data_IF_720706972844
#
_entry.id   IF_720706972844
#
_cell.length_a   1.000
_cell.length_b   1.000
_cell.length_c   1.000
_cell.angle_alpha   90.00
_cell.angle_beta   90.00
_cell.angle_gamma   90.00
#
_symmetry.space_group_name_H-M   'P 1'
#
loop_
_entity.id
_entity.type
_entity.pdbx_description
1 polymer ?
#
# COMPACT_ATOMS: atom_id res chain seq x y z
N UNK A 1 8.38 8.07 20.88
CA UNK A 1 9.12 9.21 20.37
C UNK A 1 9.61 8.56 19.20
N UNK A 2 9.51 9.33 18.60
CA UNK A 2 9.97 9.13 17.04
C UNK A 2 11.35 10.57 16.72
N UNK A 3 12.15 9.99 16.57
CA UNK A 3 13.39 11.21 16.18
C UNK A 3 13.29 11.64 14.70
N UNK A 4 13.03 12.53 13.94
CA UNK A 4 12.74 13.11 12.91
C UNK A 4 14.06 14.58 12.28
N UNK A 5 14.56 14.19 11.20
CA UNK A 5 15.70 14.87 10.37
C UNK A 5 15.19 16.01 9.40
N UNK A 6 13.90 15.40 8.92
CA UNK A 6 13.55 16.04 7.86
C UNK A 6 12.11 16.35 7.73
N UNK A 7 11.40 17.56 7.03
CA UNK A 7 10.14 17.97 7.43
C UNK A 7 9.13 16.76 6.95
N UNK A 8 8.15 16.53 7.96
CA UNK A 8 7.09 15.60 7.11
C UNK A 8 6.02 16.34 7.53
N UNK A 9 5.08 15.55 6.83
CA UNK A 9 3.77 15.32 6.77
C UNK A 9 3.14 14.07 7.07
N UNK A 10 1.69 14.05 7.95
CA UNK A 10 1.63 12.80 9.08
C UNK A 10 -0.11 12.91 8.47
N UNK A 11 -0.99 11.47 7.79
CA UNK A 11 -1.73 11.27 7.57
C UNK A 11 -2.44 10.42 9.05
N UNK A 12 -3.77 10.72 9.13
CA UNK A 12 -4.74 9.96 9.95
C UNK A 12 -4.39 10.41 11.48
N UNK A 13 -3.66 11.48 12.06
CA UNK A 13 -3.72 11.60 13.09
C UNK A 13 -4.72 12.13 13.91
N UNK A 14 -5.04 11.52 15.62
CA UNK A 14 -5.50 12.34 16.46
C UNK A 14 -5.03 12.62 17.46
N UNK A 15 -5.25 13.90 18.09
CA UNK A 15 -4.28 14.61 19.10
C UNK A 15 -4.80 15.85 18.92
N UNK A 16 -5.45 16.59 20.31
CA UNK A 16 -5.61 18.10 20.38
C UNK A 16 -4.69 18.85 20.36
N UNK A 17 -2.84 18.43 20.26
CA UNK A 17 -2.22 19.57 20.31
C UNK A 17 -0.70 19.05 19.68
N UNK A 18 -1.18 17.90 18.46
CA UNK A 18 0.00 17.70 17.30
C UNK A 18 -0.13 18.60 16.57
N UNK A 19 0.64 19.14 15.44
CA UNK A 19 0.06 19.70 14.32
C UNK A 19 0.47 18.27 13.25
N UNK A 20 -0.27 18.59 12.46
CA UNK A 20 0.07 17.25 11.35
C UNK A 20 1.47 17.73 10.25
N UNK A 21 1.78 18.67 10.47
CA UNK A 21 3.41 18.69 10.16
C UNK A 21 4.04 19.16 11.10
N UNK A 22 5.24 18.74 11.06
CA UNK A 22 6.43 18.96 11.63
C UNK A 22 7.62 19.66 10.86
N UNK A 23 8.33 20.87 11.12
CA UNK A 23 9.22 21.50 10.32
C UNK A 23 10.53 21.54 10.67
N UNK A 24 11.46 21.05 10.08
CA UNK A 24 12.77 20.82 10.98
C UNK A 24 13.93 21.88 10.01
N UNK A 25 14.59 22.48 10.83
CA UNK A 25 15.61 23.16 10.27
C UNK A 25 16.65 22.64 9.94
N UNK A 26 17.60 22.88 8.39
CA UNK A 26 18.99 22.15 8.64
C UNK A 26 20.15 21.87 8.92
N UNK A 27 20.35 20.39 9.93
CA UNK A 27 21.29 19.98 10.36
C UNK A 27 20.81 19.91 11.96
N UNK A 28 19.40 19.82 11.86
CA UNK A 28 18.42 20.30 13.50
C UNK A 28 17.75 18.72 13.28
N UNK A 29 17.20 18.45 14.48
CA UNK A 29 16.48 17.40 14.89
C UNK A 29 15.25 18.01 15.67
N UNK A 30 13.79 16.64 15.56
CA UNK A 30 12.49 17.59 16.06
C UNK A 30 12.22 16.27 16.52
N UNK A 31 11.65 16.00 17.63
CA UNK A 31 10.62 14.86 18.38
C UNK A 31 9.71 15.07 18.58
N UNK A 32 8.76 13.99 18.22
CA UNK A 32 7.14 13.86 18.48
C UNK A 32 6.95 12.83 19.10
N UNK A 33 5.75 13.14 20.14
CA UNK A 33 5.34 12.24 20.65
C UNK A 33 3.73 11.95 19.87
N UNK A 34 3.57 10.65 19.77
CA UNK A 34 2.30 10.51 19.37
C UNK A 34 1.13 9.97 19.94
N UNK A 35 0.03 9.65 20.27
CA UNK A 35 -0.44 8.92 20.50
C UNK A 35 -1.45 7.73 19.88
N UNK A 36 -1.03 6.60 19.48
CA UNK A 36 -1.78 5.76 18.54
C UNK A 36 -3.13 4.77 19.27
N UNK A 37 -3.80 5.76 19.63
CA UNK A 37 -5.21 5.78 20.26
C UNK A 37 -6.61 5.28 18.91
N UNK A 38 -6.47 5.51 17.63
CA UNK A 38 -6.99 5.03 16.42
C UNK A 38 -6.21 3.95 15.89
N UNK A 39 -6.95 2.99 15.89
CA UNK A 39 -6.56 1.66 14.73
C UNK A 39 -6.48 1.63 13.29
N UNK A 40 -5.59 1.15 12.24
CA UNK A 40 -5.60 1.30 10.95
C UNK A 40 -4.23 1.71 10.54
N UNK A 41 -3.97 2.28 9.47
CA UNK A 41 -2.56 1.90 8.73
C UNK A 41 -2.15 3.29 8.36
N UNK A 42 -1.12 4.13 8.83
CA UNK A 42 -0.56 5.54 8.98
C UNK A 42 0.27 5.71 7.86
N UNK A 43 0.63 6.64 7.30
CA UNK A 43 1.55 7.16 6.23
C UNK A 43 2.15 8.40 6.87
N UNK A 44 3.34 8.00 7.06
CA UNK A 44 4.46 9.33 7.95
C UNK A 44 5.27 9.15 6.27
N UNK A 45 5.73 10.99 5.70
CA UNK A 45 6.07 10.85 4.61
C UNK A 45 6.39 12.60 4.78
N UNK A 46 7.70 12.02 3.90
CA UNK A 46 8.79 14.14 3.49
C UNK A 46 7.25 14.62 3.22
N UNK A 47 6.85 16.10 3.47
CA UNK A 47 6.34 17.08 2.97
C UNK A 47 6.68 17.21 1.55
N UNK A 48 8.03 17.15 1.03
CA UNK A 48 8.80 17.79 -0.23
C UNK A 48 8.23 16.05 -1.29
N UNK A 49 7.65 17.13 -1.72
CA UNK A 49 7.19 15.94 -3.11
C UNK A 49 8.48 15.11 -4.13
N UNK A 50 9.46 15.51 -4.33
CA UNK A 50 10.90 14.74 -4.55
C UNK A 50 11.35 13.45 -3.74
N UNK A 51 10.98 14.13 -2.60
CA UNK A 51 11.86 13.42 -1.14
C UNK A 51 10.62 12.23 -1.22
N UNK A 52 9.13 12.58 -1.00
CA UNK A 52 8.10 11.38 -1.45
C UNK A 52 8.13 10.63 -2.43
N UNK A 53 8.28 11.10 -3.29
CA UNK A 53 8.89 10.45 -4.52
C UNK A 53 9.62 9.47 -4.56
N UNK A 54 11.01 9.76 -4.09
CA UNK A 54 11.93 8.90 -3.82
C UNK A 54 12.06 8.34 -2.91
N UNK A 55 10.53 7.97 -2.29
CA UNK A 55 10.50 6.80 -1.35
C UNK A 55 10.83 7.31 0.46
N UNK A 56 10.66 8.56 0.93
CA UNK A 56 11.32 8.74 2.10
C UNK A 56 10.06 8.78 2.57
N UNK A 57 9.03 7.61 2.79
CA UNK A 57 7.71 7.30 3.54
C UNK A 57 8.43 6.34 4.82
N UNK A 58 7.38 5.89 5.92
CA UNK A 58 6.96 4.82 6.79
C UNK A 58 5.76 4.74 6.87
N UNK A 59 5.57 3.65 7.23
CA UNK A 59 4.12 3.21 7.19
C UNK A 59 4.05 2.54 8.80
N UNK A 60 3.23 2.51 9.41
CA UNK A 60 2.69 2.35 10.63
C UNK A 60 1.28 1.76 10.77
N UNK A 61 1.53 -0.21 11.27
CA UNK A 61 0.11 -0.27 11.18
C UNK A 61 -0.21 -0.35 12.81
N UNK A 62 -1.24 0.39 13.47
CA UNK A 62 -1.91 0.36 14.49
C UNK A 62 -2.89 -1.11 14.44
N UNK A 63 -2.64 -2.39 15.20
CA UNK A 63 -3.73 -2.95 15.40
C UNK A 63 -5.21 -2.96 16.37
N UNK A 64 -5.50 -3.29 16.68
CA UNK A 64 -6.84 -3.09 17.51
C UNK A 64 -6.67 -4.50 17.80
N UNK A 65 -6.34 -5.05 19.41
CA UNK A 65 -6.72 -6.27 20.18
C UNK A 65 -8.06 -6.46 20.53
N UNK A 66 -8.89 -5.37 20.46
CA UNK A 66 -10.30 -6.04 21.23
C UNK A 66 -11.63 -5.58 19.45
N UNK A 67 -10.97 -5.46 18.37
CA UNK A 67 -12.06 -5.89 17.56
C UNK A 67 -13.01 -4.76 17.99
N UNK A 68 -13.25 -4.19 18.67
CA UNK A 68 -14.35 -3.09 18.84
C UNK A 68 -15.21 -2.05 18.09
N UNK A 69 -14.67 -2.18 16.71
CA UNK A 69 -15.02 -1.63 15.20
C UNK A 69 -14.91 0.00 14.96
N UNK A 70 -13.60 0.32 15.99
CA UNK A 70 -13.00 1.40 15.50
C UNK A 70 -12.19 1.56 14.23
N UNK A 71 -12.14 0.59 13.81
CA UNK A 71 -10.83 0.60 12.57
C UNK A 71 -12.13 0.90 11.32
N UNK A 72 -12.05 1.76 10.83
CA UNK A 72 -13.34 2.61 9.56
C UNK A 72 -12.54 0.84 8.31
N UNK A 73 -13.79 0.84 8.08
CA UNK A 73 -14.02 -0.32 6.95
C UNK A 73 -13.45 -0.09 5.63
N UNK A 74 -13.04 -0.65 4.88
CA UNK A 74 -12.88 -0.70 3.55
C UNK A 74 -14.35 0.36 2.64
N UNK A 75 -14.10 1.13 2.36
CA UNK A 75 -14.74 2.09 1.35
C UNK A 75 -15.53 1.10 0.35
N UNK A 76 -16.71 1.09 0.29
CA UNK A 76 -17.32 0.59 -0.83
C UNK A 76 -16.75 0.80 -2.60
N UNK A 77 -16.08 1.90 -2.48
CA UNK A 77 -15.54 1.91 -4.12
C UNK A 77 -13.84 1.81 -3.65
N UNK A 78 -13.20 1.08 -2.71
CA UNK A 78 -12.00 0.45 -2.62
C UNK A 78 -11.66 -0.20 -3.76
N UNK A 79 -10.20 -0.25 -4.41
CA UNK A 79 -9.86 -0.47 -5.60
C UNK A 79 -8.79 -1.88 -5.39
N UNK A 80 -9.33 -3.07 -5.74
CA UNK A 80 -8.10 -4.42 -5.33
C UNK A 80 -7.49 -4.20 -6.92
N UNK A 81 -6.31 -4.97 -6.01
CA UNK A 81 -5.48 -5.07 -6.97
C UNK A 81 -4.48 -6.73 -6.83
N UNK A 82 -4.34 -7.10 -8.15
CA UNK A 82 -3.54 -8.48 -8.35
C UNK A 82 -4.35 -9.66 -7.80
N UNK A 83 -3.96 -10.64 -7.05
CA UNK A 83 -4.97 -11.57 -6.61
C UNK A 83 -6.19 -10.55 -5.94
N UNK A 84 -6.72 -10.05 -5.20
CA UNK A 84 -7.83 -9.47 -4.78
C UNK A 84 -8.83 -8.92 -6.30
N UNK A 85 -8.09 -8.75 -7.41
CA UNK A 85 -8.62 -8.11 -8.64
C UNK A 85 -9.93 -8.53 -8.48
N UNK A 86 -10.38 -9.86 -8.26
CA UNK A 86 -11.77 -10.52 -8.72
C UNK A 86 -13.00 -9.65 -6.93
N UNK A 87 -12.18 -9.02 -6.21
CA UNK A 87 -13.21 -8.51 -5.31
C UNK A 87 -13.46 -7.02 -5.75
N UNK A 88 -13.25 -6.35 -6.97
CA UNK A 88 -13.46 -5.43 -8.04
C UNK A 88 -15.26 -5.35 -7.69
N UNK A 89 -15.84 -4.19 -7.23
CA UNK A 89 -17.41 -3.66 -7.37
C UNK A 89 -17.35 -3.05 -8.65
N UNK A 90 -18.84 -3.27 -9.45
CA UNK A 90 -19.19 -2.31 -10.55
C UNK A 90 -18.49 -1.08 -10.35
N UNK A 91 -18.91 -0.09 -9.66
CA UNK A 91 -18.09 1.39 -9.64
C UNK A 91 -16.37 1.63 -10.06
N UNK A 92 -15.54 0.09 -9.58
CA UNK A 92 -14.29 0.23 -9.50
C UNK A 92 -13.97 -0.27 -10.88
N UNK A 93 -14.96 -1.03 -11.96
CA UNK A 93 -14.51 -1.70 -13.14
C UNK A 93 -14.13 -0.65 -13.63
N UNK A 94 -14.06 0.24 -13.79
CA UNK A 94 -13.90 1.75 -14.45
C UNK A 94 -12.05 1.69 -14.73
N UNK A 95 -11.66 0.97 -14.25
CA UNK A 95 -10.28 0.47 -14.16
C UNK A 95 -9.61 -0.87 -14.07
N UNK A 96 -9.25 -1.22 -15.28
CA UNK A 96 -8.48 -2.59 -15.53
C UNK A 96 -7.37 -2.83 -15.29
N UNK A 97 -7.27 -3.25 -13.66
CA UNK A 97 -6.16 -3.52 -13.25
C UNK A 97 -5.30 -5.10 -13.38
N UNK A 98 -4.18 -5.61 -13.72
CA UNK A 98 -3.78 -6.04 -14.06
C UNK A 98 -3.94 -7.40 -12.98
N UNK A 99 -5.08 -8.52 -13.07
CA UNK A 99 -5.00 -9.53 -12.45
C UNK A 99 -3.88 -9.95 -12.21
N UNK A 100 -3.44 -10.89 -10.83
CA UNK A 100 -2.53 -12.32 -11.18
C UNK A 100 -2.35 -13.10 -11.97
N UNK A 101 -1.87 -13.49 -12.61
CA UNK A 101 -1.65 -15.20 -13.51
C UNK A 101 -2.32 -16.07 -12.70
N UNK A 102 -3.21 -16.80 -13.13
CA UNK A 102 -3.59 -18.15 -12.43
C UNK A 102 -2.81 -19.14 -12.68
N UNK A 103 -2.86 -19.91 -11.65
CA UNK A 103 -2.38 -21.75 -11.92
C UNK A 103 -2.47 -21.95 -13.18
N UNK A 104 -3.97 -21.81 -13.04
CA UNK A 104 -4.78 -22.54 -14.84
C UNK A 104 -3.62 -22.37 -16.09
N UNK A 105 -3.17 -21.15 -16.07
CA UNK A 105 -2.98 -19.87 -17.14
C UNK A 105 -1.28 -20.24 -17.02
N UNK A 106 -0.78 -20.55 -16.29
CA UNK A 106 0.71 -20.75 -16.29
C UNK A 106 0.55 -22.31 -16.75
N UNK A 107 0.02 -23.25 -16.18
CA UNK A 107 -0.07 -25.00 -17.08
C UNK A 107 -0.80 -24.56 -18.22
N UNK A 108 -1.54 -24.00 -18.70
CA UNK A 108 -2.06 -23.95 -20.22
C UNK A 108 -0.77 -23.27 -21.37
N UNK A 109 0.20 -22.49 -20.55
CA UNK A 109 1.11 -22.15 -21.29
C UNK A 109 2.14 -22.81 -21.46
N UNK A 110 2.12 -23.66 -20.17
CA UNK A 110 3.50 -24.67 -20.75
C UNK A 110 2.70 -25.53 -21.66
N UNK A 111 1.75 -26.20 -21.61
CA UNK A 111 0.85 -27.05 -22.19
C UNK A 111 1.27 -26.77 -24.06
N UNK A 112 0.99 -25.58 -24.21
CA UNK A 112 1.00 -24.59 -24.89
C UNK A 112 2.92 -24.82 -26.03
N UNK A 113 3.46 -25.20 -24.99
CA UNK A 113 5.17 -24.75 -25.10
C UNK A 113 5.69 -26.30 -25.54
N UNK A 114 4.95 -27.24 -24.79
CA UNK A 114 5.11 -28.44 -24.93
C UNK A 114 4.75 -28.69 -26.58
N UNK A 115 3.23 -28.68 -26.72
CA UNK A 115 2.74 -29.24 -27.94
C UNK A 115 3.89 -28.53 -28.88
N UNK A 116 3.89 -27.42 -29.28
CA UNK A 116 4.46 -26.44 -30.34
C UNK A 116 6.38 -27.36 -30.16
N UNK A 117 6.84 -27.76 -29.35
CA UNK A 117 7.83 -28.37 -29.20
C UNK A 117 8.35 -29.95 -29.82
N UNK A 118 7.08 -30.51 -29.51
CA UNK A 118 6.75 -31.84 -30.31
C UNK A 118 6.29 -31.72 -31.67
N UNK A 119 5.57 -30.82 -32.34
CA UNK A 119 5.23 -30.44 -33.26
C UNK A 119 6.19 -29.81 -34.20
N UNK A 120 6.86 -29.25 -33.70
CA UNK A 120 8.32 -28.85 -34.69
C UNK A 120 9.34 -30.23 -34.43
N UNK A 121 9.63 -30.88 -33.75
CA UNK A 121 10.62 -32.28 -33.27
C UNK A 121 9.47 -32.92 -34.52
N UNK A 122 8.44 -33.15 -34.99
CA UNK A 122 7.71 -34.23 -35.86
C UNK A 122 7.99 -33.50 -37.14
N UNK A 123 8.71 -32.45 -37.52
CA UNK A 123 8.73 -32.36 -38.61
C UNK A 123 10.36 -32.58 -38.93
N UNK A 124 10.83 -33.73 -39.33
CA UNK A 124 12.38 -34.37 -39.63
C UNK A 124 12.17 -35.66 -40.19
#
# INVERSE_FOLDING_TARGET
MLRIEYPLHMVNMSGTHVSPEAHVFPGAWTAILISLDNAGLWNLRAENLNSWYLGQEVYVNVVNPENDGTEVPLPDNTIYCGLLSSLQNDQAHRVKFSGAPSSSDVSRRILVIVGIAFLGTCRG
#
